data_IF_488906366360
#
_entry.id   IF_488906366360
#
_cell.length_a   1.000
_cell.length_b   1.000
_cell.length_c   1.000
_cell.angle_alpha   90.00
_cell.angle_beta   90.00
_cell.angle_gamma   90.00
#
_symmetry.space_group_name_H-M   'P 1'
#
loop_
_entity.id
_entity.type
_entity.pdbx_description
1 polymer ?
#
# COMPACT_ATOMS: atom_id res chain seq x y z
N UNK A 1 22.68 4.75 63.25
CA UNK A 1 22.62 4.21 62.33
C UNK A 1 21.05 4.48 61.86
N UNK A 2 19.88 4.99 62.53
CA UNK A 2 19.12 5.18 62.06
C UNK A 2 18.66 6.11 61.24
N UNK A 3 19.28 7.23 60.48
CA UNK A 3 19.08 7.96 59.58
C UNK A 3 18.50 7.47 58.26
N UNK A 4 20.47 6.49 58.14
CA UNK A 4 20.45 5.84 56.86
C UNK A 4 19.48 5.02 56.42
N UNK A 5 18.69 4.14 57.48
CA UNK A 5 17.57 3.37 57.12
C UNK A 5 16.46 4.21 56.62
N UNK A 6 16.30 5.24 57.35
CA UNK A 6 15.35 6.04 56.46
C UNK A 6 15.26 6.50 55.32
N UNK A 7 16.17 7.11 55.19
CA UNK A 7 16.87 7.78 53.52
C UNK A 7 16.39 6.73 52.66
N UNK A 8 17.10 5.27 52.68
CA UNK A 8 17.11 4.33 51.79
C UNK A 8 15.60 4.02 51.43
N UNK A 9 15.05 3.65 52.81
CA UNK A 9 13.67 3.15 53.10
C UNK A 9 12.64 4.40 51.99
N UNK A 10 13.02 5.65 52.01
CA UNK A 10 12.24 6.52 51.47
C UNK A 10 12.84 6.93 49.85
N UNK A 11 13.68 6.70 49.79
CA UNK A 11 14.50 6.40 48.10
C UNK A 11 14.41 5.08 47.49
N UNK A 12 14.25 4.06 47.97
CA UNK A 12 13.28 3.06 47.56
C UNK A 12 11.71 2.69 47.54
N UNK A 13 11.06 4.01 48.38
CA UNK A 13 9.75 3.53 48.20
C UNK A 13 9.38 4.81 46.86
N UNK A 14 10.20 5.61 46.68
CA UNK A 14 10.06 6.81 45.04
C UNK A 14 10.47 6.02 44.29
N UNK A 15 11.36 5.18 43.96
CA UNK A 15 11.48 4.61 43.22
C UNK A 15 10.77 3.23 43.00
N UNK A 16 10.29 2.50 43.97
CA UNK A 16 9.14 1.44 43.91
C UNK A 16 7.92 1.64 43.30
N UNK A 17 7.45 3.12 43.90
CA UNK A 17 5.51 3.32 43.80
C UNK A 17 5.78 3.86 41.85
N UNK A 18 6.27 4.18 41.26
CA UNK A 18 6.63 4.81 39.71
C UNK A 18 6.80 3.55 38.91
N UNK A 19 8.02 2.47 39.27
CA UNK A 19 7.03 1.15 38.66
C UNK A 19 6.41 0.11 39.24
N UNK A 20 5.68 0.28 40.52
CA UNK A 20 4.23 -0.42 40.23
C UNK A 20 3.31 0.03 39.66
N UNK A 21 3.66 1.77 39.56
CA UNK A 21 2.27 1.90 38.74
C UNK A 21 2.49 1.53 37.47
N UNK A 22 3.63 1.51 36.48
CA UNK A 22 4.04 0.88 35.49
C UNK A 22 3.65 -0.33 34.99
N UNK A 23 3.77 -1.34 36.05
CA UNK A 23 3.53 -2.66 36.03
C UNK A 23 2.22 -3.09 36.20
N UNK A 24 1.53 -2.00 37.02
CA UNK A 24 0.01 -1.86 36.74
C UNK A 24 -0.46 -1.56 35.45
N UNK A 25 -0.27 -0.77 35.10
CA UNK A 25 -1.31 -0.14 33.77
C UNK A 25 -0.34 -1.37 32.38
N UNK A 26 0.64 -1.78 32.40
CA UNK A 26 1.30 -2.98 31.47
C UNK A 26 0.35 -4.18 31.76
N UNK A 27 0.44 -4.41 32.89
CA UNK A 27 -0.63 -5.41 32.80
C UNK A 27 -2.31 -5.71 32.77
N UNK A 28 -2.85 -4.58 32.97
CA UNK A 28 -4.25 -3.68 32.66
C UNK A 28 -4.28 -3.72 31.27
N UNK A 29 -3.12 -3.09 30.24
CA UNK A 29 -3.49 -2.64 28.71
C UNK A 29 -3.38 -4.10 28.39
N UNK A 30 -2.20 -5.10 28.43
CA UNK A 30 -2.05 -6.36 28.11
C UNK A 30 -3.21 -7.18 28.46
N UNK A 31 -3.86 -7.11 29.18
CA UNK A 31 -5.31 -7.78 29.64
C UNK A 31 -6.63 -7.35 28.89
N UNK A 32 -6.41 -5.94 28.41
CA UNK A 32 -7.20 -5.35 27.23
C UNK A 32 -7.14 -5.73 26.25
N UNK A 33 -5.32 -5.86 25.81
CA UNK A 33 -5.01 -6.04 24.59
C UNK A 33 -5.69 -7.45 23.79
N UNK A 34 -5.70 -8.79 24.75
CA UNK A 34 -5.93 -9.92 24.61
C UNK A 34 -7.08 -10.06 24.64
N UNK A 35 -8.11 -9.35 25.39
CA UNK A 35 -9.62 -9.15 25.63
C UNK A 35 -10.17 -8.75 24.23
N UNK A 36 -9.52 -7.75 23.68
CA UNK A 36 -9.88 -6.88 22.04
C UNK A 36 -9.54 -8.01 21.19
N UNK A 37 -8.71 -8.63 21.35
CA UNK A 37 -7.99 -9.26 19.99
C UNK A 37 -8.75 -10.52 20.28
N UNK A 38 -9.63 -11.46 21.58
CA UNK A 38 -10.10 -12.38 21.17
C UNK A 38 -11.69 -12.20 20.24
N UNK A 39 -12.29 -11.22 21.43
CA UNK A 39 -13.20 -10.61 20.52
C UNK A 39 -13.52 -10.37 19.11
N UNK A 40 -12.18 -9.89 18.29
CA UNK A 40 -12.24 -9.88 17.11
C UNK A 40 -11.86 -10.77 16.31
N UNK A 41 -11.39 -12.21 16.77
CA UNK A 41 -11.26 -13.54 16.09
C UNK A 41 -12.89 -14.18 16.07
N UNK A 42 -13.72 -13.82 17.43
CA UNK A 42 -14.98 -14.23 17.52
C UNK A 42 -15.79 -13.66 16.20
N UNK A 43 -15.79 -12.22 16.30
CA UNK A 43 -16.43 -11.38 15.32
C UNK A 43 -16.14 -11.82 14.17
N UNK A 44 -16.72 -13.10 13.34
CA UNK A 44 -16.26 -13.73 12.25
C UNK A 44 -16.27 -12.45 10.69
N UNK A 45 -17.26 -11.22 11.37
CA UNK A 45 -17.62 -10.23 10.02
C UNK A 45 -16.91 -8.81 10.19
N UNK A 46 -15.33 -8.66 10.35
CA UNK A 46 -14.34 -7.51 10.19
C UNK A 46 -14.99 -6.78 9.09
N UNK A 47 -15.09 -5.58 8.86
CA UNK A 47 -15.32 -4.77 7.41
C UNK A 47 -15.69 -5.95 6.42
N UNK A 48 -16.43 -6.15 6.43
CA UNK A 48 -17.50 -7.55 5.58
C UNK A 48 -16.51 -8.61 5.09
N UNK A 49 -15.78 -8.86 5.61
CA UNK A 49 -14.33 -9.66 5.65
C UNK A 49 -14.73 -10.29 7.17
N UNK A 50 -14.21 -12.15 6.38
CA UNK A 50 -14.27 -13.31 7.89
C UNK A 50 -12.61 -13.20 7.87
N UNK A 51 -12.66 -13.56 9.05
CA UNK A 51 -11.13 -13.02 9.73
C UNK A 51 -11.27 -14.55 10.68
N UNK A 52 -10.23 -15.19 10.98
CA UNK A 52 -9.76 -16.27 12.01
C UNK A 52 -8.07 -16.13 12.25
N UNK A 53 -8.03 -16.23 13.78
CA UNK A 53 -6.71 -16.45 13.79
C UNK A 53 -6.83 -16.81 15.27
N UNK A 54 -5.51 -17.72 15.56
CA UNK A 54 -5.02 -18.11 16.93
C UNK A 54 -4.65 -16.62 17.84
N UNK A 55 -4.82 -16.54 18.90
CA UNK A 55 -4.23 -15.39 19.58
C UNK A 55 -3.24 -15.81 20.69
N UNK A 56 -1.36 -15.94 20.44
CA UNK A 56 -1.15 -16.15 21.58
C UNK A 56 -1.01 -14.79 22.84
N UNK A 57 -0.75 -14.78 24.18
CA UNK A 57 -0.67 -14.20 25.37
C UNK A 57 0.70 -13.27 25.00
N UNK A 58 0.02 -12.20 25.56
CA UNK A 58 0.77 -10.39 25.14
C UNK A 58 2.00 -10.50 25.97
N UNK A 59 3.32 -10.71 25.50
CA UNK A 59 4.23 -10.13 25.97
C UNK A 59 5.25 -9.03 25.88
N UNK A 60 6.38 -9.16 26.29
CA UNK A 60 7.22 -7.51 25.84
C UNK A 60 7.58 -6.88 26.91
N UNK A 61 6.94 -7.42 28.41
CA UNK A 61 7.12 -6.41 29.70
C UNK A 61 8.50 -5.97 29.65
N UNK A 62 8.20 -5.09 30.21
CA UNK A 62 7.85 -3.92 30.37
C UNK A 62 7.94 -2.57 29.71
N UNK A 63 8.53 -2.77 28.23
CA UNK A 63 8.51 -1.56 27.05
C UNK A 63 7.98 -1.69 26.14
N UNK A 64 7.34 -2.80 26.10
CA UNK A 64 6.52 -2.99 24.52
C UNK A 64 5.31 -3.78 25.16
N UNK A 65 4.57 -4.09 24.44
CA UNK A 65 3.04 -5.04 23.99
C UNK A 65 3.36 -5.72 22.56
N UNK A 66 3.86 -7.05 23.18
CA UNK A 66 3.99 -8.09 21.65
C UNK A 66 2.85 -8.94 21.83
N UNK A 67 1.93 -9.02 20.64
CA UNK A 67 0.79 -10.14 20.98
C UNK A 67 1.08 -10.86 18.93
N UNK A 68 1.45 -12.02 19.23
CA UNK A 68 1.40 -13.65 18.01
C UNK A 68 0.24 -13.92 17.60
N UNK A 69 0.23 -13.56 16.35
CA UNK A 69 -1.62 -14.02 15.79
C UNK A 69 -0.48 -15.26 14.83
N UNK A 70 -1.52 -16.28 14.71
CA UNK A 70 -1.17 -17.68 14.20
C UNK A 70 -2.24 -18.42 13.67
N UNK A 71 -1.93 -18.84 12.45
CA UNK A 71 -3.18 -19.36 11.72
C UNK A 71 -4.12 -18.62 11.63
N UNK A 72 -3.86 -16.90 10.71
CA UNK A 72 -4.35 -16.44 10.16
C UNK A 72 -5.17 -16.74 8.84
N UNK A 73 -6.55 -16.59 8.56
CA UNK A 73 -7.12 -16.73 7.52
C UNK A 73 -8.03 -15.28 7.09
N UNK A 74 -8.20 -14.36 6.14
CA UNK A 74 -8.94 -13.14 6.21
C UNK A 74 -9.11 -13.22 4.83
N UNK A 75 -10.68 -12.82 4.75
CA UNK A 75 -10.78 -12.85 3.07
C UNK A 75 -13.06 -12.46 3.21
N UNK A 76 -12.78 -12.57 1.86
CA UNK A 76 -14.17 -13.18 1.67
C UNK A 76 -14.09 -14.79 0.73
N UNK A 77 -15.07 -15.14 0.81
CA UNK A 77 -15.33 -16.23 0.00
C UNK A 77 -15.60 -15.87 -1.90
N UNK A 78 -15.83 -15.20 -2.12
CA UNK A 78 -16.29 -14.70 -3.62
C UNK A 78 -14.60 -13.44 -4.18
N UNK A 79 -14.18 -12.94 -3.44
CA UNK A 79 -13.14 -12.26 -3.64
C UNK A 79 -11.34 -12.30 -3.71
N UNK A 80 -11.31 -12.48 -2.29
CA UNK A 80 -9.83 -13.07 -2.21
C UNK A 80 -9.86 -13.70 -0.38
N UNK A 81 -8.52 -14.68 -0.51
CA UNK A 81 -8.42 -15.06 1.12
C UNK A 81 -6.70 -14.70 1.03
N UNK A 82 -6.61 -14.29 2.15
CA UNK A 82 -4.97 -14.52 2.50
C UNK A 82 -4.88 -15.26 3.79
N UNK A 83 -3.82 -16.04 3.61
CA UNK A 83 -3.49 -16.98 4.90
C UNK A 83 -1.96 -16.77 5.00
N UNK A 84 -1.77 -17.07 6.20
CA UNK A 84 -0.08 -16.97 6.48
C UNK A 84 -0.28 -18.09 8.03
N UNK A 85 0.77 -18.23 8.40
CA UNK A 85 1.34 -18.73 9.21
C UNK A 85 1.19 -18.23 10.92
N UNK A 86 1.67 -16.92 10.86
CA UNK A 86 1.82 -16.27 11.74
C UNK A 86 2.22 -14.28 11.13
N UNK A 87 1.91 -13.57 12.04
CA UNK A 87 2.37 -12.13 12.38
C UNK A 87 2.68 -11.99 14.06
N UNK A 88 4.00 -11.23 14.17
CA UNK A 88 3.86 -9.97 14.83
C UNK A 88 3.11 -9.22 15.13
N UNK A 89 2.39 -8.54 16.10
CA UNK A 89 1.91 -6.99 16.27
C UNK A 89 2.25 -6.54 17.17
N UNK A 90 3.46 -5.53 17.11
CA UNK A 90 4.09 -4.77 18.51
C UNK A 90 3.57 -3.30 18.53
N UNK A 91 3.58 -2.88 19.81
CA UNK A 91 3.29 -1.57 20.58
C UNK A 91 4.56 -1.18 21.38
N UNK A 92 4.99 -0.10 21.31
CA UNK A 92 6.02 0.29 22.62
C UNK A 92 5.06 0.74 23.24
N UNK A 93 5.29 0.55 24.84
CA UNK A 93 4.46 0.70 26.32
C UNK A 93 4.07 2.31 26.21
N UNK A 94 4.75 2.59 25.88
CA UNK A 94 4.46 4.17 26.30
C UNK A 94 4.20 5.32 24.71
N UNK A 95 4.18 4.38 23.89
CA UNK A 95 3.57 5.20 22.66
C UNK A 95 2.81 4.06 21.85
N UNK A 96 1.59 3.29 22.64
CA UNK A 96 0.47 2.63 22.11
C UNK A 96 -0.32 2.72 20.78
N UNK A 97 -0.12 3.71 20.38
CA UNK A 97 -0.41 4.48 19.30
C UNK A 97 0.64 4.02 18.40
N UNK A 98 1.33 3.60 18.35
CA UNK A 98 2.08 3.01 17.42
C UNK A 98 2.08 1.92 17.32
N UNK A 99 1.72 1.01 16.13
CA UNK A 99 1.81 -0.41 15.60
C UNK A 99 2.59 -0.88 14.81
N UNK A 100 3.59 -1.53 15.14
CA UNK A 100 4.43 -2.49 14.10
C UNK A 100 4.06 -3.73 13.96
N UNK A 101 3.58 -4.17 12.50
CA UNK A 101 3.01 -5.46 12.02
C UNK A 101 4.25 -6.20 11.32
N UNK A 102 5.01 -7.13 12.17
CA UNK A 102 5.88 -8.30 11.40
C UNK A 102 5.24 -8.77 10.88
N UNK A 103 5.46 -9.01 9.29
CA UNK A 103 4.82 -10.55 8.60
C UNK A 103 5.74 -11.51 8.71
N UNK A 104 5.25 -12.91 8.84
CA UNK A 104 6.23 -13.53 9.60
C UNK A 104 6.03 -14.74 8.13
N UNK A 105 6.54 -15.50 7.30
CA UNK A 105 6.49 -16.37 6.07
C UNK A 105 6.31 -17.95 6.90
N UNK A 106 5.14 -18.19 5.65
CA UNK A 106 4.64 -17.82 4.30
C UNK A 106 3.56 -17.17 4.44
N UNK A 107 3.30 -16.37 2.73
CA UNK A 107 2.01 -15.64 3.05
C UNK A 107 1.19 -16.59 1.30
N UNK A 108 -0.03 -17.14 1.70
CA UNK A 108 -0.89 -16.79 0.98
C UNK A 108 -1.89 -16.61 0.06
N UNK A 109 -2.37 -15.92 -0.93
CA UNK A 109 -3.20 -14.75 -1.57
C UNK A 109 -4.02 -15.88 -2.33
N UNK A 110 -5.28 -16.26 -2.04
CA UNK A 110 -6.24 -17.06 -3.37
C UNK A 110 -7.44 -15.86 -3.59
N UNK A 111 -7.46 -15.86 -4.65
CA UNK A 111 -8.57 -14.91 -5.66
C UNK A 111 -8.67 -14.88 -6.98
N UNK A 112 -9.18 -14.04 -7.96
CA UNK A 112 -9.36 -14.23 -9.67
C UNK A 112 -8.28 -14.44 -10.28
N UNK A 113 -7.18 -14.18 -9.61
CA UNK A 113 -5.78 -14.39 -10.43
C UNK A 113 -5.35 -16.16 -10.38
N UNK A 114 -6.12 -16.41 -9.41
CA UNK A 114 -5.77 -18.09 -9.09
C UNK A 114 -4.93 -17.28 -7.19
N UNK A 115 -3.82 -19.05 -6.65
CA UNK A 115 -3.37 -18.94 -5.90
C UNK A 115 -2.01 -17.92 -6.02
N UNK A 116 -1.47 -17.13 -5.30
CA UNK A 116 -0.11 -16.31 -5.00
C UNK A 116 0.60 -16.80 -3.98
N UNK A 117 1.32 -17.08 -4.04
CA UNK A 117 2.45 -17.43 -2.68
C UNK A 117 3.23 -15.93 -2.98
N UNK A 118 3.44 -15.38 -1.69
CA UNK A 118 4.63 -14.55 -1.36
C UNK A 118 4.87 -14.24 -0.25
N UNK A 119 6.61 -14.24 -0.70
CA UNK A 119 7.52 -14.64 -0.09
C UNK A 119 8.45 -13.10 0.37
N UNK A 120 9.17 -12.85 1.32
CA UNK A 120 9.93 -11.61 1.84
C UNK A 120 11.07 -11.71 2.68
N UNK A 121 12.22 -11.33 2.62
CA UNK A 121 13.04 -11.30 3.12
C UNK A 121 13.12 -10.37 4.83
N UNK A 122 11.95 -9.49 4.57
CA UNK A 122 11.92 -8.27 5.14
C UNK A 122 10.67 -7.64 5.24
N UNK A 123 9.31 -8.17 5.88
CA UNK A 123 8.42 -7.61 5.97
C UNK A 123 7.57 -6.88 6.93
N UNK A 124 7.48 -5.10 6.81
CA UNK A 124 7.20 -4.42 8.02
C UNK A 124 6.17 -3.24 7.55
N UNK A 125 5.27 -3.60 8.54
CA UNK A 125 3.84 -2.41 8.32
C UNK A 125 3.55 -1.49 9.55
N UNK A 126 4.42 -0.42 9.41
CA UNK A 126 4.07 0.66 10.50
C UNK A 126 2.68 1.24 10.77
N UNK A 127 1.41 1.36 11.69
CA UNK A 127 0.53 2.54 11.50
C UNK A 127 0.77 3.27 13.09
N UNK A 128 0.65 4.79 12.68
CA UNK A 128 0.91 5.72 13.57
C UNK A 128 -0.76 6.52 13.69
N UNK A 129 -1.40 5.96 14.78
CA UNK A 129 -2.80 6.39 15.15
C UNK A 129 -2.58 7.69 16.12
N UNK A 130 -3.20 8.75 15.43
CA UNK A 130 -3.68 10.18 16.48
C UNK A 130 -4.08 9.94 17.60
N UNK A 131 -3.21 10.01 18.54
CA UNK A 131 -3.82 10.30 20.20
C UNK A 131 -5.14 10.78 21.10
N UNK A 132 -5.88 10.18 20.07
CA UNK A 132 -7.42 10.59 20.95
C UNK A 132 -8.69 9.45 20.36
N UNK A 133 -9.68 10.07 21.07
CA UNK A 133 -10.91 8.25 21.26
C UNK A 133 -11.17 7.87 19.69
N UNK A 134 -10.86 8.75 18.58
CA UNK A 134 -11.37 8.22 17.50
C UNK A 134 -10.19 7.87 17.00
N UNK A 135 -8.89 7.52 17.18
CA UNK A 135 -7.72 6.91 16.65
C UNK A 135 -8.06 6.90 14.88
N UNK A 136 -7.79 8.50 14.72
CA UNK A 136 -7.44 8.54 13.43
C UNK A 136 -6.52 8.08 12.87
N UNK A 137 -6.51 7.30 11.46
CA UNK A 137 -4.96 7.16 10.91
C UNK A 137 -4.08 8.66 10.90
N UNK A 138 -3.10 8.52 11.40
CA UNK A 138 -1.62 9.73 10.81
C UNK A 138 -0.51 9.29 9.91
N UNK A 139 -0.41 8.04 10.13
CA UNK A 139 0.13 7.64 9.14
C UNK A 139 0.73 6.00 8.91
N UNK A 140 0.72 5.42 7.77
CA UNK A 140 0.72 4.14 7.65
C UNK A 140 1.77 4.24 7.05
N UNK A 141 3.25 3.45 7.22
CA UNK A 141 4.58 3.03 6.15
C UNK A 141 4.87 1.47 6.09
N UNK A 142 4.89 0.90 5.13
CA UNK A 142 5.25 -0.49 4.46
C UNK A 142 6.77 -0.61 4.29
N UNK A 143 7.46 -1.53 4.44
CA UNK A 143 8.40 -1.85 4.14
C UNK A 143 8.98 -3.34 3.59
N UNK A 144 9.25 -3.71 2.50
CA UNK A 144 9.83 -4.97 1.89
C UNK A 144 10.41 -5.27 1.27
N UNK A 145 11.64 -6.24 1.72
CA UNK A 145 12.75 -6.48 1.15
C UNK A 145 12.95 -7.66 0.08
N UNK A 146 13.34 -8.35 -0.80
CA UNK A 146 13.32 -9.07 -1.82
C UNK A 146 11.99 -9.88 -1.56
N UNK A 147 10.85 -8.84 -2.38
CA UNK A 147 9.73 -9.37 -2.28
C UNK A 147 9.65 -10.49 -3.47
N UNK A 148 9.06 -11.36 -3.12
CA UNK A 148 8.89 -12.56 -4.82
C UNK A 148 7.23 -12.88 -4.20
N UNK A 149 6.95 -13.05 -5.92
CA UNK A 149 5.40 -13.34 -6.08
C UNK A 149 5.60 -14.47 -7.09
N UNK A 150 4.77 -15.27 -6.43
CA UNK A 150 4.77 -17.04 -7.32
C UNK A 150 3.34 -17.26 -7.77
N UNK A 151 2.97 -17.59 -8.77
CA UNK A 151 1.56 -17.80 -9.28
C UNK A 151 1.71 -19.32 -9.62
N UNK A 152 0.56 -20.30 -8.92
CA UNK A 152 0.15 -21.75 -9.57
C UNK A 152 0.12 -21.95 -10.79
N UNK A 153 0.05 -20.35 -11.66
CA UNK A 153 0.20 -20.79 -13.48
C UNK A 153 0.88 -20.49 -13.42
N UNK A 154 2.24 -20.43 -13.37
CA UNK A 154 3.88 -20.55 -13.26
C UNK A 154 4.33 -19.15 -14.01
N UNK A 155 3.79 -18.14 -13.61
CA UNK A 155 4.47 -16.59 -13.37
C UNK A 155 4.71 -15.97 -11.83
N UNK A 156 6.00 -15.50 -12.17
CA UNK A 156 6.76 -15.11 -10.77
C UNK A 156 6.81 -13.58 -11.22
N UNK A 157 7.36 -12.84 -10.18
CA UNK A 157 8.15 -11.37 -10.26
C UNK A 157 8.53 -11.34 -9.24
N UNK A 158 9.54 -10.19 -9.03
CA UNK A 158 10.41 -10.27 -7.74
C UNK A 158 10.70 -8.94 -7.83
N UNK A 159 10.78 -8.05 -6.45
CA UNK A 159 10.62 -6.92 -6.25
C UNK A 159 12.09 -6.75 -5.27
N UNK A 160 13.05 -5.79 -5.44
CA UNK A 160 14.21 -5.69 -4.81
C UNK A 160 14.10 -4.91 -3.38
N UNK A 161 13.09 -3.95 -3.75
CA UNK A 161 12.65 -2.64 -2.74
C UNK A 161 11.36 -2.32 -2.85
N UNK A 162 10.12 -2.43 -1.80
CA UNK A 162 9.03 -1.72 -1.63
C UNK A 162 9.29 -1.15 -0.58
N UNK A 163 8.73 0.57 -0.83
CA UNK A 163 8.63 1.88 0.24
C UNK A 163 7.32 2.31 0.05
N UNK A 164 6.28 2.17 0.88
CA UNK A 164 5.52 2.80 0.08
C UNK A 164 4.20 3.57 2.18
N UNK A 165 3.97 4.75 2.06
CA UNK A 165 3.28 5.51 2.86
C UNK A 165 1.61 6.18 2.26
N UNK A 166 1.59 5.91 3.63
CA UNK A 166 -0.21 6.71 3.73
C UNK A 166 -0.25 7.99 5.02
N UNK A 167 0.07 9.39 4.71
CA UNK A 167 0.05 10.33 5.46
C UNK A 167 -1.26 10.90 5.41
N UNK A 168 -1.61 11.37 6.84
CA UNK A 168 -2.69 12.22 6.96
C UNK A 168 -2.12 13.57 7.05
N UNK A 169 -3.08 14.93 6.08
CA UNK A 169 -2.95 16.04 6.55
C UNK A 169 -3.64 16.56 7.46
N UNK A 170 -2.37 17.32 8.37
CA UNK A 170 -2.69 17.87 9.66
C UNK A 170 -3.96 18.91 9.54
N UNK A 171 -4.03 19.27 8.18
CA UNK A 171 -5.48 20.54 8.47
C UNK A 171 -6.68 20.00 7.70
N UNK A 172 -6.50 19.02 7.22
CA UNK A 172 -7.73 17.76 6.78
C UNK A 172 -7.39 16.56 7.17
N UNK A 173 -8.16 16.07 8.30
CA UNK A 173 -8.10 14.42 8.20
C UNK A 173 -8.98 13.41 7.39
N UNK A 174 -9.94 14.31 6.26
CA UNK A 174 -10.31 13.31 5.16
C UNK A 174 -8.88 12.90 4.42
N UNK A 175 -8.24 14.15 4.07
CA UNK A 175 -6.78 13.93 3.11
C UNK A 175 -5.93 13.39 3.39
N UNK A 176 -5.57 12.55 2.98
CA UNK A 176 -4.47 11.55 2.65
C UNK A 176 -3.18 11.44 0.92
N UNK A 177 -1.67 11.93 1.75
CA UNK A 177 -0.68 11.69 0.65
C UNK A 177 -0.26 10.39 0.70
N UNK A 178 -0.29 9.76 -0.30
CA UNK A 178 0.48 8.08 -0.56
C UNK A 178 1.23 8.64 -1.51
N UNK A 179 2.47 7.80 -1.41
CA UNK A 179 3.38 7.74 -1.90
C UNK A 179 4.60 6.08 -1.72
N UNK A 180 4.35 5.98 -3.18
CA UNK A 180 5.40 4.57 -3.22
C UNK A 180 6.34 4.49 -4.05
N UNK A 181 7.88 3.65 -3.62
CA UNK A 181 9.05 3.80 -4.33
C UNK A 181 9.32 2.15 -4.49
N UNK A 182 9.52 1.53 -5.80
CA UNK A 182 9.61 0.24 -5.86
C UNK A 182 11.21 0.26 -6.46
N UNK A 183 11.96 -0.50 -6.44
CA UNK A 183 13.37 -0.86 -6.83
C UNK A 183 13.37 -2.35 -7.11
N UNK A 184 13.96 -2.44 -8.64
CA UNK A 184 14.59 -3.59 -8.99
C UNK A 184 13.29 -4.75 -9.37
N UNK A 185 12.11 -3.95 -9.87
CA UNK A 185 10.76 -4.83 -10.03
C UNK A 185 11.10 -5.55 -11.87
N UNK A 186 11.57 -7.04 -11.42
CA UNK A 186 11.23 -8.22 -12.79
C UNK A 186 10.17 -8.51 -13.14
N UNK A 187 10.03 -8.59 -14.47
CA UNK A 187 8.59 -9.05 -14.67
C UNK A 187 9.03 -10.33 -15.83
N UNK A 188 10.53 -11.01 -15.31
CA UNK A 188 10.86 -11.82 -16.91
C UNK A 188 9.70 -12.77 -17.05
N UNK A 189 8.99 -13.39 -16.01
CA UNK A 189 8.03 -14.70 -16.18
C UNK A 189 6.58 -14.20 -16.65
N UNK A 190 6.27 -12.99 -16.79
CA UNK A 190 5.21 -12.26 -17.30
C UNK A 190 5.68 -11.92 -18.35
N UNK A 191 6.51 -11.35 -18.69
CA UNK A 191 6.75 -10.45 -20.29
C UNK A 191 7.30 -11.14 -20.61
N UNK A 192 6.81 -12.46 -21.24
CA UNK A 192 7.28 -13.49 -22.35
C UNK A 192 7.66 -12.69 -23.35
N UNK A 193 9.07 -13.30 -24.08
CA UNK A 193 9.41 -12.93 -25.26
C UNK A 193 9.48 -11.61 -25.63
N UNK A 194 9.25 -10.77 -24.83
CA UNK A 194 10.31 -9.28 -25.03
C UNK A 194 11.61 -9.18 -24.62
N UNK A 195 12.56 -8.58 -25.05
CA UNK A 195 14.05 -8.10 -24.84
C UNK A 195 13.83 -7.81 -23.46
N UNK A 196 15.25 -8.42 -22.73
CA UNK A 196 15.91 -8.58 -21.22
C UNK A 196 15.48 -7.37 -20.78
N UNK A 197 16.35 -5.86 -21.28
CA UNK A 197 15.92 -4.68 -20.73
C UNK A 197 14.16 -4.10 -20.76
N UNK A 198 13.57 -5.01 -20.99
CA UNK A 198 11.97 -4.55 -20.76
C UNK A 198 11.53 -5.60 -19.67
N UNK A 199 12.28 -6.66 -19.21
CA UNK A 199 11.72 -7.15 -18.38
C UNK A 199 12.20 -6.97 -16.54
N UNK A 200 13.04 -5.92 -16.52
CA UNK A 200 13.09 -5.00 -15.33
C UNK A 200 12.65 -3.48 -15.31
N UNK A 201 12.15 -3.34 -14.56
CA UNK A 201 12.36 -2.18 -14.25
C UNK A 201 12.26 -1.24 -12.99
N UNK A 202 13.85 -0.33 -13.06
CA UNK A 202 14.97 -0.43 -12.39
C UNK A 202 14.15 0.92 -11.53
N UNK A 203 13.37 1.55 -11.08
CA UNK A 203 12.76 2.27 -10.23
C UNK A 203 11.35 2.35 -10.80
N UNK A 204 10.49 2.60 -9.74
CA UNK A 204 9.12 3.50 -10.20
C UNK A 204 8.52 4.11 -8.99
N UNK A 205 7.75 4.99 -8.88
CA UNK A 205 7.46 5.84 -8.05
C UNK A 205 6.00 6.64 -8.55
N UNK A 206 5.03 6.61 -7.11
CA UNK A 206 4.19 7.31 -7.11
C UNK A 206 3.98 8.16 -6.29
N UNK A 207 3.48 9.51 -6.26
CA UNK A 207 2.97 10.53 -5.84
C UNK A 207 1.99 10.72 -5.60
N UNK A 208 0.93 10.87 -4.71
CA UNK A 208 -0.48 11.41 -5.25
C UNK A 208 -0.95 11.76 -3.57
N UNK A 209 -2.17 12.47 -4.17
CA UNK A 209 -2.79 13.07 -2.84
C UNK A 209 -4.53 12.02 -3.37
N UNK A 210 -5.33 11.93 -2.16
CA UNK A 210 -6.35 11.60 -1.90
C UNK A 210 -7.41 12.23 -1.06
N UNK A 211 -8.29 12.29 -1.27
CA UNK A 211 -9.79 13.03 -0.43
C UNK A 211 -10.74 11.83 -0.47
N UNK A 212 -11.38 11.80 0.66
CA UNK A 212 -12.00 10.77 1.40
C UNK A 212 -13.51 11.31 2.16
N UNK A 213 -14.55 10.54 1.80
CA UNK A 213 -15.78 11.44 2.31
C UNK A 213 -15.90 11.47 3.83
N UNK A 214 -15.04 10.80 4.45
CA UNK A 214 -14.58 11.01 6.08
C UNK A 214 -13.04 10.28 6.30
N UNK A 215 -12.93 10.49 7.57
CA UNK A 215 -11.31 9.73 7.61
C UNK A 215 -11.56 8.49 8.21
N UNK A 216 -10.12 8.18 8.17
CA UNK A 216 -9.77 6.50 7.87
C UNK A 216 -9.15 7.00 10.23
N UNK A 217 -10.54 5.99 10.27
CA UNK A 217 -10.86 6.19 11.70
C UNK A 217 -11.29 4.93 12.45
N UNK A 218 -11.22 4.21 13.72
CA UNK A 218 -11.87 3.14 14.36
C UNK A 218 -13.38 3.41 13.99
N UNK A 219 -14.18 4.55 13.43
CA UNK A 219 -15.74 4.44 13.41
C UNK A 219 -15.62 4.08 11.83
N UNK A 220 -15.11 3.27 11.12
CA UNK A 220 -14.85 2.67 10.05
C UNK A 220 -15.84 0.81 10.27
N UNK A 221 -15.23 0.51 11.48
CA UNK A 221 -15.78 -0.61 11.72
C UNK A 221 -17.20 -0.80 11.95
N UNK A 222 -18.20 0.62 12.26
CA UNK A 222 -19.29 0.27 12.73
C UNK A 222 -20.50 0.89 11.42
N UNK A 223 -19.68 1.62 10.47
CA UNK A 223 -19.89 2.80 9.59
C UNK A 223 -19.52 2.44 8.22
N UNK A 224 -18.75 1.35 7.61
CA UNK A 224 -18.55 0.91 6.47
C UNK A 224 -17.17 1.38 6.31
N UNK A 225 -16.13 1.18 5.09
CA UNK A 225 -15.28 2.07 4.49
C UNK A 225 -15.84 3.77 3.79
N UNK A 226 -14.91 4.33 4.14
CA UNK A 226 -14.92 5.86 3.46
C UNK A 226 -15.01 5.56 2.08
N UNK A 227 -15.29 6.52 0.99
CA UNK A 227 -14.98 6.41 -0.01
C UNK A 227 -14.40 7.52 -0.91
N UNK A 228 -13.58 7.35 -1.98
CA UNK A 228 -12.65 8.45 -2.80
C UNK A 228 -13.90 9.17 -3.04
N UNK A 229 -13.69 10.43 -2.89
CA UNK A 229 -13.96 11.69 -3.58
C UNK A 229 -12.65 12.59 -4.66
N UNK A 230 -12.01 12.56 -4.73
CA UNK A 230 -11.01 12.97 -5.30
C UNK A 230 -9.22 12.29 -5.44
N UNK A 231 -8.81 12.25 -6.43
CA UNK A 231 -7.67 11.46 -6.06
C UNK A 231 -6.76 12.72 -7.37
N UNK A 232 -5.60 13.32 -6.79
CA UNK A 232 -4.65 14.13 -7.30
C UNK A 232 -3.14 12.93 -7.67
N UNK A 233 -2.98 12.51 -8.63
CA UNK A 233 -1.82 12.08 -9.26
C UNK A 233 -0.96 13.01 -9.99
N UNK A 234 0.16 13.48 -8.58
CA UNK A 234 0.79 14.28 -8.53
C UNK A 234 1.67 13.88 -9.69
N UNK A 235 1.87 12.51 -9.97
CA UNK A 235 3.67 11.73 -10.39
C UNK A 235 3.48 10.43 -9.97
N UNK A 236 3.48 9.42 -11.27
CA UNK A 236 3.64 8.49 -11.23
C UNK A 236 5.05 8.15 -12.18
N UNK A 237 5.71 7.09 -11.94
CA UNK A 237 7.34 7.54 -12.88
C UNK A 237 7.65 6.02 -12.91
N UNK A 238 8.05 5.40 -13.90
CA UNK A 238 8.76 4.38 -14.27
C UNK A 238 9.53 4.15 -15.46
N UNK A 239 10.92 3.66 -15.22
CA UNK A 239 11.44 3.23 -16.50
C UNK A 239 11.41 2.28 -17.30
N UNK A 240 11.52 2.12 -18.39
CA UNK A 240 10.89 0.78 -19.02
C UNK A 240 11.80 0.85 -20.25
N UNK A 241 12.99 -0.11 -20.15
CA UNK A 241 14.06 0.01 -20.75
C UNK A 241 14.84 0.96 -20.97
N UNK A 242 15.00 2.23 -22.30
CA UNK A 242 15.47 2.95 -21.95
C UNK A 242 14.46 4.48 -21.67
N UNK A 243 13.27 3.89 -21.92
CA UNK A 243 12.14 4.86 -22.25
C UNK A 243 11.94 5.33 -20.73
N UNK A 244 11.69 6.43 -20.39
CA UNK A 244 10.93 7.15 -18.85
C UNK A 244 9.52 7.45 -19.27
N UNK A 245 8.70 6.89 -18.85
CA UNK A 245 7.37 7.02 -18.75
C UNK A 245 6.57 7.86 -17.47
N UNK A 246 6.30 8.68 -17.27
CA UNK A 246 5.91 9.55 -16.45
C UNK A 246 3.79 9.84 -16.75
N UNK A 247 3.40 9.88 -15.45
CA UNK A 247 1.68 10.17 -15.22
C UNK A 247 1.49 10.78 -14.22
N UNK A 248 0.69 11.81 -14.65
CA UNK A 248 -0.06 12.60 -13.88
C UNK A 248 -1.38 13.52 -14.13
N UNK A 249 -2.25 13.95 -13.16
CA UNK A 249 -3.96 14.14 -13.59
C UNK A 249 -4.39 14.12 -12.21
N UNK A 250 -5.49 14.34 -12.34
CA UNK A 250 -6.88 14.75 -11.60
C UNK A 250 -8.17 14.20 -11.67
N UNK A 251 -8.62 13.25 -10.72
CA UNK A 251 -9.79 12.34 -11.16
C UNK A 251 -10.71 13.13 -9.43
N UNK A 252 -12.10 13.27 -10.25
CA UNK A 252 -13.02 13.32 -9.80
C UNK A 252 -14.19 12.25 -9.33
N UNK A 253 -15.02 11.68 -8.37
CA UNK A 253 -16.12 11.00 -8.77
C UNK A 253 -17.57 11.93 -8.16
N UNK A 254 -18.07 12.01 -9.69
CA UNK A 254 -19.67 12.86 -9.16
C UNK A 254 -20.64 12.33 -8.57
N UNK A 255 -21.53 13.25 -8.23
CA UNK A 255 -22.34 12.39 -7.40
C UNK A 255 -23.47 11.22 -7.90
N UNK A 256 -22.89 10.61 -8.90
CA UNK A 256 -23.86 9.74 -9.84
C UNK A 256 -22.37 8.60 -9.71
N UNK A 257 -21.28 8.59 -8.99
CA UNK A 257 -20.14 7.66 -8.70
C UNK A 257 -19.80 7.67 -10.42
N UNK A 258 -19.51 8.18 -11.27
CA UNK A 258 -19.02 8.42 -12.13
C UNK A 258 -17.57 8.98 -12.38
N UNK A 259 -16.68 8.49 -12.61
CA UNK A 259 -15.19 9.14 -12.46
C UNK A 259 -14.95 10.09 -13.87
N UNK A 260 -14.79 11.13 -13.76
CA UNK A 260 -14.50 12.12 -14.35
C UNK A 260 -13.10 12.29 -14.02
N UNK A 261 -11.71 12.67 -15.01
CA UNK A 261 -10.47 13.56 -14.92
C UNK A 261 -9.83 13.99 -15.73
N UNK A 262 -8.61 13.95 -16.31
CA UNK A 262 -7.47 14.38 -16.69
C UNK A 262 -6.26 13.76 -16.49
N UNK A 263 -5.89 12.67 -17.14
CA UNK A 263 -4.88 11.85 -17.47
C UNK A 263 -3.58 12.07 -18.08
N UNK A 264 -2.50 13.02 -17.90
CA UNK A 264 -1.32 13.35 -18.98
C UNK A 264 -0.59 12.03 -18.79
N UNK A 265 0.17 11.72 -19.91
CA UNK A 265 0.75 10.61 -19.78
C UNK A 265 2.11 10.98 -20.55
N UNK A 266 3.09 11.30 -20.28
CA UNK A 266 4.57 11.66 -20.82
C UNK A 266 5.28 10.64 -21.31
N UNK A 267 6.19 10.36 -22.39
CA UNK A 267 7.04 9.00 -22.91
C UNK A 267 8.07 10.13 -23.19
N UNK A 268 9.50 9.65 -22.36
CA UNK A 268 10.71 10.31 -22.97
C UNK A 268 11.13 9.37 -23.81
N UNK A 269 11.89 9.06 -24.74
CA UNK A 269 12.38 8.07 -26.45
C UNK A 269 11.16 7.05 -26.67
N UNK A 270 10.10 7.86 -26.60
CA UNK A 270 9.46 7.04 -26.95
C UNK A 270 9.11 6.25 -28.41
N UNK A 271 9.90 6.41 -29.33
CA UNK A 271 10.59 5.61 -30.36
C UNK A 271 11.05 4.52 -29.82
N UNK A 272 11.65 4.44 -28.70
CA UNK A 272 11.57 2.81 -28.57
C UNK A 272 10.88 1.84 -28.22
N UNK A 273 9.69 2.73 -27.58
CA UNK A 273 8.87 1.66 -27.18
C UNK A 273 7.82 1.74 -28.26
N UNK A 274 7.82 2.54 -28.97
CA UNK A 274 7.47 2.09 -30.27
C UNK A 274 7.55 1.07 -31.41
N UNK A 275 9.35 0.92 -31.16
CA UNK A 275 9.75 0.37 -32.08
C UNK A 275 9.73 -1.79 -31.29
N UNK A 276 9.99 -0.82 -30.07
CA UNK A 276 9.12 -2.90 -29.24
C UNK A 276 7.27 -3.04 -29.06
N UNK A 277 6.62 -1.90 -29.65
CA UNK A 277 5.54 -2.56 -29.77
C UNK A 277 5.44 -3.29 -31.25
N UNK A 278 6.23 -2.92 -32.28
CA UNK A 278 6.60 -3.39 -33.42
C UNK A 278 6.91 -4.99 -33.62
N UNK A 279 7.90 -4.73 -33.11
CA UNK A 279 8.82 -6.06 -32.83
C UNK A 279 8.16 -7.36 -32.04
N UNK A 280 7.24 -6.97 -31.03
CA UNK A 280 6.62 -7.77 -29.79
C UNK A 280 5.23 -7.65 -31.05
N UNK A 281 4.53 -7.29 -32.12
CA UNK A 281 3.80 -7.37 -32.55
C UNK A 281 2.14 -6.87 -32.46
N UNK A 282 2.65 -5.80 -31.57
CA UNK A 282 0.81 -5.04 -31.59
C UNK A 282 0.70 -4.06 -32.42
N UNK A 283 1.70 -3.60 -33.61
CA UNK A 283 1.70 -2.85 -34.29
C UNK A 283 1.35 -3.91 -35.28
N UNK A 284 0.66 -3.35 -36.44
CA UNK A 284 0.36 -4.32 -37.59
C UNK A 284 1.79 -3.41 -38.71
N UNK A 285 2.41 -4.16 -39.74
CA UNK A 285 3.00 -3.49 -40.44
C UNK A 285 2.81 -2.46 -41.48
N UNK A 286 1.26 -2.53 -42.06
CA UNK A 286 0.57 -2.01 -43.00
C UNK A 286 0.21 -0.87 -42.21
N UNK A 287 0.27 -0.52 -40.21
CA UNK A 287 -0.35 0.59 -39.94
C UNK A 287 1.63 1.34 -39.44
N UNK A 288 2.49 0.91 -39.36
CA UNK A 288 3.99 1.28 -38.64
C UNK A 288 3.89 2.98 -38.90
N UNK A 289 3.83 2.60 -40.48
CA UNK A 289 4.16 4.23 -41.27
C UNK A 289 2.90 5.39 -40.27
N UNK A 290 1.75 4.78 -40.19
CA UNK A 290 0.74 6.01 -40.01
C UNK A 290 0.67 6.36 -38.42
N UNK A 291 0.86 5.20 -37.54
CA UNK A 291 1.69 5.87 -36.15
C UNK A 291 2.39 6.20 -36.16
N UNK A 292 3.73 5.92 -36.54
CA UNK A 292 5.04 6.35 -36.60
C UNK A 292 5.01 7.97 -36.94
N UNK A 293 4.52 8.45 -37.90
CA UNK A 293 3.92 9.85 -38.79
C UNK A 293 2.82 10.48 -37.43
N UNK A 294 1.95 10.12 -36.92
CA UNK A 294 1.19 10.88 -35.71
C UNK A 294 1.62 11.10 -35.02
N UNK A 295 2.27 9.98 -33.95
CA UNK A 295 3.26 9.86 -33.09
C UNK A 295 4.38 11.17 -33.06
N UNK A 296 4.87 11.20 -34.08
CA UNK A 296 5.79 12.18 -34.47
C UNK A 296 5.20 13.69 -34.38
N UNK A 297 4.47 13.55 -35.34
CA UNK A 297 3.84 15.24 -35.21
C UNK A 297 3.06 15.74 -33.86
N UNK A 298 2.90 14.63 -33.00
CA UNK A 298 1.85 14.44 -31.49
C UNK A 298 3.57 15.16 -30.63
N UNK A 299 4.54 15.06 -30.63
CA UNK A 299 5.81 15.04 -30.64
C UNK A 299 6.72 16.38 -30.92
N UNK A 300 6.36 16.55 -32.25
CA UNK A 300 6.60 18.17 -33.02
C UNK A 300 6.01 19.53 -32.44
N UNK A 301 4.96 19.14 -31.81
CA UNK A 301 3.91 19.82 -31.21
C UNK A 301 4.18 20.54 -29.82
N UNK A 302 4.77 20.00 -29.11
CA UNK A 302 5.62 20.17 -28.19
C UNK A 302 7.20 20.67 -27.88
N UNK A 303 7.49 21.00 -28.92
CA UNK A 303 8.42 21.02 -29.22
C UNK A 303 9.70 20.10 -28.80
N UNK A 304 9.72 18.93 -29.24
CA UNK A 304 10.46 17.49 -28.49
C UNK A 304 10.28 16.88 -30.03
N UNK A 305 11.46 15.89 -30.33
CA UNK A 305 11.33 15.37 -31.03
C UNK A 305 11.52 13.67 -30.32
N UNK A 306 11.98 13.78 -28.75
CA UNK A 306 11.67 12.72 -27.67
C UNK A 306 10.82 12.29 -26.94
N UNK A 307 10.52 13.66 -26.59
CA UNK A 307 9.32 13.57 -25.44
C UNK A 307 7.62 13.56 -26.39
N UNK A 308 7.08 12.44 -25.97
CA UNK A 308 5.41 12.66 -26.26
C UNK A 308 4.84 12.46 -25.28
N UNK A 309 3.95 13.85 -25.11
CA UNK A 309 3.02 13.76 -24.06
C UNK A 309 1.79 13.62 -24.53
N UNK A 310 0.42 12.32 -24.12
CA UNK A 310 -0.63 12.31 -24.74
C UNK A 310 -1.93 12.78 -23.59
N UNK A 311 -2.41 13.69 -23.46
CA UNK A 311 -3.48 13.83 -22.51
C UNK A 311 -4.91 13.04 -22.90
N UNK A 312 -5.42 12.66 -21.88
CA UNK A 312 -6.64 11.51 -21.80
C UNK A 312 -7.63 11.99 -21.06
N UNK A 313 -8.90 12.29 -21.72
CA UNK A 313 -9.68 13.16 -20.67
C UNK A 313 -10.89 11.78 -20.23
N UNK A 314 -11.04 11.92 -19.30
CA UNK A 314 -12.03 10.61 -18.62
C UNK A 314 -13.12 11.07 -17.93
N UNK A 315 -14.34 11.09 -18.55
CA UNK A 315 -15.76 11.83 -18.89
C UNK A 315 -16.93 10.78 -18.63
N UNK A 316 -17.96 10.26 -16.93
CA UNK A 316 -18.52 9.24 -17.04
C UNK A 316 -17.85 7.95 -17.38
N UNK A 317 -16.81 7.81 -16.62
CA UNK A 317 -15.50 6.57 -17.01
C UNK A 317 -15.04 6.32 -18.36
N UNK A 318 -15.56 7.14 -19.17
CA UNK A 318 -15.52 6.69 -20.82
C UNK A 318 -13.88 7.38 -20.70
N UNK A 319 -12.65 6.52 -21.14
CA UNK A 319 -11.28 7.48 -21.46
C UNK A 319 -11.47 7.88 -23.17
N UNK A 320 -11.32 8.80 -23.31
CA UNK A 320 -10.60 9.22 -24.68
C UNK A 320 -9.72 10.32 -24.77
N UNK A 321 -9.28 10.25 -26.36
CA UNK A 321 -8.14 11.58 -26.64
C UNK A 321 -8.78 12.16 -27.55
N UNK A 322 -8.49 13.39 -27.62
CA UNK A 322 -9.42 14.25 -28.65
C UNK A 322 -11.13 13.73 -28.50
N UNK A 323 -11.30 13.31 -30.09
CA UNK A 323 -12.53 12.63 -30.63
C UNK A 323 -12.35 11.13 -30.13
N UNK A 324 -11.38 10.76 -30.26
CA UNK A 324 -11.59 9.21 -30.58
C UNK A 324 -11.32 8.44 -29.25
N UNK A 325 -12.47 7.30 -28.97
CA UNK A 325 -12.68 6.88 -27.93
C UNK A 325 -12.34 5.88 -27.82
N UNK A 326 -11.08 5.82 -26.32
CA UNK A 326 -10.11 4.50 -26.04
C UNK A 326 -10.68 3.28 -25.14
N UNK A 327 -12.00 3.29 -24.59
CA UNK A 327 -12.49 2.78 -23.59
C UNK A 327 -13.09 2.86 -22.59
N UNK A 328 -13.82 2.11 -21.41
CA UNK A 328 -14.86 2.47 -20.71
C UNK A 328 -13.86 2.05 -18.93
N UNK A 329 -13.75 2.50 -18.54
CA UNK A 329 -12.91 2.33 -17.18
C UNK A 329 -14.33 1.44 -16.33
N UNK A 330 -13.99 0.03 -15.28
CA UNK A 330 -14.64 -0.40 -14.85
C UNK A 330 -15.53 0.25 -13.57
#
# INVERSE_FOLDING_TARGET
MTILTKTIRRTAFLFALPFLIWSGYWAATAQAITKGVSLASEDTQFLGLSAQFEVASVTGYPQRFTVGLSDIEIGTENSFIWKTQGVSLEAKSYLPNEITLELSEPHRISGSLGELDIDAAHAEITALFQPNWRLALGNISLSFNDLKIASANQWGASIGTVLASVKSFPENSNAYQLSAELENLNLSDVIVGVPAKYQTIQNLSLLSEILLTRPLDRLIIGNGAPTLQRLLLQKAQFDFGTSLISVDGEFAYDKNRALNGILNVTVQDWKSLFNLAKDVGYIEPNLENFFAMILADLAAQEGSDDTLTIPLNIQNNKISYGALNLGILP
#
